data_IF_695588815013
#
_entry.id   IF_695588815013
#
_cell.length_a   1.000
_cell.length_b   1.000
_cell.length_c   1.000
_cell.angle_alpha   90.00
_cell.angle_beta   90.00
_cell.angle_gamma   90.00
#
_symmetry.space_group_name_H-M   'P 1'
#
loop_
_entity.id
_entity.type
_entity.pdbx_description
1 polymer ?
#
# COMPACT_ATOMS: atom_id res chain seq x y z
N UNK A 1 -32.36 12.30 -5.02
CA UNK A 1 -31.22 12.12 -3.72
C UNK A 1 -32.26 11.31 -3.29
N UNK A 2 -31.47 9.87 -3.43
CA UNK A 2 -32.84 8.32 -2.84
C UNK A 2 -31.94 8.70 -1.11
N UNK A 3 -33.19 8.64 -0.47
CA UNK A 3 -32.95 8.89 1.15
C UNK A 3 -33.11 7.22 1.61
N UNK A 4 -32.10 6.84 1.83
CA UNK A 4 -32.30 5.08 2.07
C UNK A 4 -32.49 5.19 4.16
N UNK A 5 -33.89 4.51 3.68
CA UNK A 5 -35.01 4.42 5.25
C UNK A 5 -33.51 3.62 5.94
N UNK A 6 -33.77 4.93 7.22
CA UNK A 6 -33.58 4.70 8.30
C UNK A 6 -34.09 3.41 9.06
N UNK A 7 -33.66 2.27 9.62
CA UNK A 7 -34.23 1.57 10.44
C UNK A 7 -33.68 2.07 11.80
N UNK A 8 -34.52 2.57 12.50
CA UNK A 8 -34.40 3.33 13.90
C UNK A 8 -34.95 2.25 15.14
N UNK A 9 -33.79 2.02 15.96
CA UNK A 9 -33.86 1.54 17.20
C UNK A 9 -32.63 0.00 17.51
N UNK A 10 -31.99 -0.44 16.50
CA UNK A 10 -31.26 -1.39 16.57
C UNK A 10 -29.65 -0.68 16.30
N UNK A 11 -29.10 -0.93 17.37
CA UNK A 11 -27.80 -0.99 17.65
C UNK A 11 -26.86 -1.58 16.33
N UNK A 12 -25.96 -1.22 15.55
CA UNK A 12 -25.75 -1.94 14.22
C UNK A 12 -25.01 -2.83 15.00
N UNK A 13 -25.44 -4.68 14.48
CA UNK A 13 -24.71 -5.59 14.60
C UNK A 13 -22.69 -5.74 15.01
N UNK A 14 -23.21 -5.20 13.99
CA UNK A 14 -21.56 -4.70 13.14
C UNK A 14 -20.63 -3.91 13.64
N UNK A 15 -19.70 -4.02 14.43
CA UNK A 15 -18.67 -3.33 14.83
C UNK A 15 -17.42 -2.96 13.91
N UNK A 16 -16.54 -1.33 13.61
CA UNK A 16 -15.70 -1.20 13.06
C UNK A 16 -16.15 -1.73 11.44
N UNK A 17 -15.10 -1.03 11.11
CA UNK A 17 -15.08 -0.37 9.78
C UNK A 17 -15.05 -2.04 9.02
N UNK A 18 -15.70 -1.87 7.16
CA UNK A 18 -15.48 -3.34 6.51
C UNK A 18 -14.23 -2.93 5.70
N UNK A 19 -13.82 -4.23 5.67
CA UNK A 19 -12.18 -4.47 4.46
C UNK A 19 -13.08 -4.23 3.22
N UNK A 20 -12.37 -3.48 2.63
CA UNK A 20 -12.81 -3.74 0.73
C UNK A 20 -11.59 -3.62 0.36
N UNK A 21 -11.11 -4.92 -1.13
CA UNK A 21 -10.59 -5.08 -2.47
C UNK A 21 -10.44 -4.06 -2.94
N UNK A 22 -10.40 -3.19 -2.55
CA UNK A 22 -10.23 -1.73 -3.65
C UNK A 22 -9.44 -0.96 -3.13
N UNK A 23 -8.81 -0.10 -3.59
CA UNK A 23 -7.99 1.83 -3.02
C UNK A 23 -8.44 1.84 -1.71
N UNK A 24 -9.78 1.82 -1.16
CA UNK A 24 -10.51 2.56 -0.06
C UNK A 24 -9.39 1.73 0.89
N UNK A 25 -9.35 0.28 0.77
CA UNK A 25 -9.06 -0.30 1.88
C UNK A 25 -10.15 -1.16 2.67
N UNK A 26 -10.73 0.28 3.47
CA UNK A 26 -11.66 0.77 4.58
C UNK A 26 -12.43 1.40 3.95
N UNK A 27 -13.62 0.96 4.18
CA UNK A 27 -15.50 1.40 3.90
C UNK A 27 -16.30 1.70 5.79
N UNK A 28 -16.27 2.72 5.95
CA UNK A 28 -16.90 3.32 7.25
C UNK A 28 -18.35 2.26 7.06
N UNK A 29 -18.65 1.65 8.54
CA UNK A 29 -20.42 1.02 8.54
C UNK A 29 -20.47 2.54 9.68
N UNK A 30 -22.20 2.35 9.97
CA UNK A 30 -22.24 3.55 10.61
C UNK A 30 -22.37 3.05 12.33
N UNK A 31 -21.04 2.45 12.51
CA UNK A 31 -20.62 2.09 13.71
C UNK A 31 -19.27 3.08 14.06
N UNK A 32 -19.04 4.09 15.11
CA UNK A 32 -17.79 4.59 15.63
C UNK A 32 -16.76 3.69 16.35
N UNK A 33 -17.37 2.63 16.49
CA UNK A 33 -16.11 1.87 17.09
C UNK A 33 -14.93 1.13 16.51
N UNK A 34 -13.70 1.39 16.92
CA UNK A 34 -12.37 1.20 16.27
C UNK A 34 -11.98 -0.30 16.82
N UNK A 35 -12.25 -1.27 15.86
CA UNK A 35 -11.73 -2.68 16.26
C UNK A 35 -10.13 -2.92 16.00
N UNK A 36 -9.91 -2.50 14.87
CA UNK A 36 -8.34 -2.50 14.53
C UNK A 36 -7.46 -2.46 15.18
N UNK A 37 -5.77 -2.86 15.90
CA UNK A 37 -4.91 -2.52 16.33
C UNK A 37 -3.79 -2.31 15.68
N UNK A 38 -3.31 -0.92 15.72
CA UNK A 38 -2.11 -0.90 15.30
C UNK A 38 -0.81 -2.13 14.98
N UNK A 39 -0.25 -2.81 14.16
CA UNK A 39 0.32 -3.88 14.20
C UNK A 39 2.27 -3.73 15.03
N UNK A 40 2.75 -2.24 15.42
CA UNK A 40 3.63 -2.13 16.12
C UNK A 40 3.59 -1.55 17.46
N UNK A 41 2.45 -0.68 17.64
CA UNK A 41 2.19 0.05 18.99
C UNK A 41 0.55 -0.61 19.89
N UNK A 42 -0.05 -1.95 19.36
CA UNK A 42 -1.18 -1.53 19.76
C UNK A 42 -2.54 -0.84 20.07
N UNK A 43 -2.43 0.22 19.41
CA UNK A 43 -3.13 1.73 19.12
C UNK A 43 -4.53 1.09 18.21
N UNK A 44 -5.37 1.79 18.47
CA UNK A 44 -6.40 1.64 17.98
C UNK A 44 -6.66 2.24 16.15
N UNK A 45 -6.84 1.47 15.80
CA UNK A 45 -6.71 1.97 13.85
C UNK A 45 -7.56 1.12 12.88
N UNK A 46 -7.90 1.64 12.02
CA UNK A 46 -8.13 1.00 10.95
C UNK A 46 -7.84 0.99 9.69
N UNK A 47 -6.56 1.91 9.74
CA UNK A 47 -5.75 2.05 8.77
C UNK A 47 -4.69 0.70 8.22
N UNK A 48 -5.09 0.11 7.20
CA UNK A 48 -4.61 -0.51 6.47
C UNK A 48 -3.32 -0.77 4.99
N UNK A 49 -2.20 -1.33 5.70
CA UNK A 49 -1.04 -0.72 5.00
C UNK A 49 -0.10 -2.06 4.04
N UNK A 50 0.36 -1.99 2.83
CA UNK A 50 1.13 -3.16 2.33
C UNK A 50 2.63 -2.69 3.02
N UNK A 51 3.25 -3.72 3.60
CA UNK A 51 4.53 -3.58 3.65
C UNK A 51 5.38 -2.86 2.31
N UNK A 52 6.51 -2.31 3.03
CA UNK A 52 6.77 -1.89 1.45
C UNK A 52 8.02 -3.00 0.97
N UNK A 53 8.38 -3.85 2.03
CA UNK A 53 9.05 -5.30 1.36
C UNK A 53 7.81 -6.01 0.20
N UNK A 54 8.50 -5.96 -0.89
CA UNK A 54 7.79 -6.37 -1.92
C UNK A 54 7.72 -8.24 -1.56
N UNK A 55 8.61 -8.74 -1.52
CA UNK A 55 8.98 -10.42 -0.88
C UNK A 55 8.13 -10.09 0.07
N UNK A 56 7.90 -9.51 0.95
CA UNK A 56 6.56 -9.39 2.09
C UNK A 56 5.33 -8.96 2.05
N UNK A 57 5.23 -7.97 1.51
CA UNK A 57 3.94 -7.36 0.70
C UNK A 57 2.85 -7.58 1.97
N UNK A 58 3.24 -8.26 3.60
CA UNK A 58 2.11 -8.30 4.38
C UNK A 58 1.30 -6.78 4.37
N UNK A 59 -0.13 -7.34 4.14
CA UNK A 59 -1.39 -6.21 4.70
C UNK A 59 -1.58 -6.04 6.00
N UNK A 60 -0.74 -5.07 6.51
CA UNK A 60 -1.02 -4.99 8.66
C UNK A 60 -1.77 -3.39 8.86
N UNK A 61 -2.29 -3.57 9.96
CA UNK A 61 -2.52 -1.77 10.36
C UNK A 61 -1.87 -1.48 11.28
N UNK A 62 -1.36 0.02 10.50
CA UNK A 62 -0.30 1.29 11.10
C UNK A 62 -1.25 2.18 11.43
N UNK A 63 -0.90 2.92 12.77
CA UNK A 63 -1.34 4.34 13.56
C UNK A 63 -0.73 4.79 12.31
N UNK A 64 -1.54 6.61 12.36
CA UNK A 64 -0.97 7.85 12.06
C UNK A 64 0.15 7.95 12.84
N UNK A 65 0.57 7.58 14.12
CA UNK A 65 2.25 7.70 14.83
C UNK A 65 3.06 7.09 14.39
N UNK A 66 2.83 5.89 14.00
CA UNK A 66 4.12 4.59 13.36
C UNK A 66 4.49 4.51 12.29
N UNK A 67 3.02 5.23 10.95
CA UNK A 67 3.48 5.37 9.73
C UNK A 67 4.65 5.77 9.66
N UNK A 68 5.10 7.24 9.56
CA UNK A 68 6.18 7.69 9.73
C UNK A 68 7.45 7.33 9.99
N UNK A 69 7.88 7.05 11.28
CA UNK A 69 8.58 6.25 12.25
C UNK A 69 9.23 4.54 11.39
N UNK A 70 8.01 3.94 11.18
CA UNK A 70 7.99 2.58 10.87
C UNK A 70 8.10 2.71 9.08
N UNK A 71 7.97 3.68 8.32
CA UNK A 71 8.06 4.22 6.80
C UNK A 71 7.33 3.25 6.95
N UNK A 72 6.12 2.60 6.77
CA UNK A 72 5.41 1.64 6.10
C UNK A 72 5.93 0.19 5.76
N UNK A 73 6.85 -0.29 6.55
CA UNK A 73 7.45 -1.48 6.91
C UNK A 73 6.84 -2.37 7.63
N UNK A 74 6.65 -3.12 8.53
CA UNK A 74 5.61 -4.52 9.37
C UNK A 74 7.26 -4.69 10.10
N UNK A 75 8.42 -4.32 10.05
CA UNK A 75 9.48 -4.88 10.54
C UNK A 75 10.73 -4.50 10.60
N UNK A 76 11.74 -4.19 11.27
CA UNK A 76 13.32 -3.62 10.91
C UNK A 76 14.14 -4.52 9.73
N UNK A 77 13.70 -6.19 9.78
CA UNK A 77 14.33 -6.58 8.70
C UNK A 77 13.76 -6.57 7.25
N UNK A 78 12.47 -5.87 7.23
CA UNK A 78 11.83 -5.74 5.87
C UNK A 78 12.30 -4.17 5.61
N UNK A 79 12.39 -2.75 7.06
CA UNK A 79 13.10 -1.91 6.21
C UNK A 79 14.42 -2.05 5.40
N UNK A 80 15.11 -3.06 5.51
CA UNK A 80 16.32 -3.23 5.47
C UNK A 80 16.47 -4.23 3.95
N UNK A 81 15.13 -4.84 3.43
CA UNK A 81 15.09 -5.68 2.68
C UNK A 81 15.76 -5.39 1.09
N UNK A 82 16.17 -5.98 0.35
CA UNK A 82 16.81 -6.03 -1.15
C UNK A 82 15.99 -5.41 -1.98
N UNK A 83 14.58 -5.71 -2.01
CA UNK A 83 13.43 -5.42 -2.57
C UNK A 83 12.12 -4.11 -1.87
N UNK A 84 12.32 -3.55 -1.82
CA UNK A 84 11.89 -2.52 -1.20
C UNK A 84 10.98 -1.56 -2.08
N UNK A 85 9.80 -1.04 -2.45
CA UNK A 85 9.02 -0.41 -2.65
C UNK A 85 9.53 1.34 -2.77
N UNK A 86 9.57 2.04 -3.25
CA UNK A 86 9.89 3.42 -3.61
C UNK A 86 9.09 4.12 -2.24
N UNK A 87 8.77 4.61 -1.40
CA UNK A 87 7.99 5.07 -1.18
C UNK A 87 8.33 6.42 -0.64
N UNK A 88 8.23 7.47 -1.88
CA UNK A 88 8.46 9.00 -1.18
C UNK A 88 7.90 9.59 -0.69
N UNK A 89 8.52 10.53 0.18
CA UNK A 89 8.55 10.58 1.51
C UNK A 89 7.18 10.76 2.47
N UNK A 90 8.11 9.51 3.13
CA UNK A 90 8.02 9.24 4.93
C UNK A 90 8.22 10.44 5.71
N UNK A 91 9.43 11.55 5.25
CA UNK A 91 9.93 11.90 5.68
C UNK A 91 10.63 13.84 5.06
N UNK A 92 10.12 13.88 3.76
CA UNK A 92 10.82 15.22 2.80
C UNK A 92 9.49 16.13 2.52
N UNK A 93 9.52 17.02 1.69
CA UNK A 93 8.90 18.62 1.81
C UNK A 93 8.09 17.93 1.28
N UNK A 94 7.04 17.13 1.42
CA UNK A 94 5.87 16.96 0.61
C UNK A 94 5.15 16.59 2.24
N UNK A 95 3.76 17.16 2.29
CA UNK A 95 2.81 16.60 3.28
C UNK A 95 2.56 14.87 3.50
N UNK A 96 2.82 14.24 4.94
CA UNK A 96 2.22 13.60 4.63
C UNK A 96 0.76 13.22 4.59
N UNK A 97 0.86 12.29 3.51
CA UNK A 97 -0.65 11.24 3.03
C UNK A 97 -0.86 9.93 2.98
N UNK A 98 -1.79 9.17 4.28
CA UNK A 98 -2.00 7.88 4.21
C UNK A 98 -2.45 7.34 3.06
N UNK A 99 -3.39 8.11 2.45
CA UNK A 99 -3.91 7.85 1.21
C UNK A 99 -2.98 7.87 -0.06
N UNK A 100 -1.76 8.43 -0.20
CA UNK A 100 -0.53 8.66 -1.07
C UNK A 100 0.27 7.41 -0.49
N UNK A 101 0.19 7.00 0.48
CA UNK A 101 1.05 5.79 1.14
C UNK A 101 0.44 4.39 0.77
N UNK A 102 -0.94 3.98 0.89
CA UNK A 102 -1.44 3.55 0.90
C UNK A 102 -2.00 3.03 -1.17
N UNK A 103 -1.98 4.28 -1.87
CA UNK A 103 -1.97 4.22 -3.04
C UNK A 103 -0.18 3.07 -3.51
N UNK A 104 0.41 4.23 -2.96
CA UNK A 104 2.06 3.40 -3.75
C UNK A 104 1.99 2.14 -3.04
N UNK A 105 1.53 1.27 -2.12
CA UNK A 105 1.97 0.16 -1.79
C UNK A 105 0.61 -1.05 -2.01
N UNK A 106 -0.13 -0.33 -2.61
CA UNK A 106 -1.45 -1.13 -3.53
C UNK A 106 -1.59 -1.38 -4.60
N UNK A 107 -0.88 -0.15 -5.30
CA UNK A 107 -0.34 -0.28 -7.03
C UNK A 107 -0.59 1.15 -7.67
N UNK A 108 -0.01 1.50 -8.90
CA UNK A 108 -0.37 2.97 -9.30
C UNK A 108 -1.83 2.78 -9.51
N UNK A 109 -2.30 4.66 -9.31
CA UNK A 109 -3.66 4.55 -10.51
C UNK A 109 -4.46 4.25 -11.46
N UNK A 110 -4.92 4.23 -12.28
CA UNK A 110 -5.57 3.68 -13.71
C UNK A 110 -4.81 4.44 -14.32
N UNK A 111 -3.89 4.39 -15.52
CA UNK A 111 -3.47 5.09 -16.08
C UNK A 111 -1.82 5.56 -16.01
N UNK A 112 -1.42 5.65 -14.16
CA UNK A 112 -0.43 5.88 -13.92
C UNK A 112 0.59 5.07 -13.90
N UNK A 113 1.92 5.49 -14.35
CA UNK A 113 3.08 4.16 -14.24
C UNK A 113 2.91 3.47 -12.98
N UNK A 114 3.07 2.35 -12.65
CA UNK A 114 3.57 1.74 -11.15
C UNK A 114 5.52 1.98 -11.21
N UNK A 115 5.87 2.70 -10.38
CA UNK A 115 7.32 2.34 -10.26
C UNK A 115 7.40 1.30 -9.78
N UNK A 116 6.73 0.36 -9.74
CA UNK A 116 6.94 -0.83 -8.66
C UNK A 116 6.96 -1.83 -9.48
N UNK A 117 6.34 -1.83 -10.68
CA UNK A 117 5.96 -2.84 -11.86
C UNK A 117 7.77 -2.96 -12.36
N UNK A 118 7.92 -4.75 -12.61
CA UNK A 118 8.92 -4.89 -13.08
C UNK A 118 8.36 -4.92 -14.43
N UNK A 119 9.60 -5.14 -15.47
CA UNK A 119 9.41 -4.77 -17.02
C UNK A 119 9.27 -6.79 -16.81
N UNK A 120 8.57 -6.69 -17.77
CA UNK A 120 7.66 -8.16 -18.13
C UNK A 120 8.51 -8.15 -19.42
N UNK A 121 9.31 -7.28 -20.09
CA UNK A 121 10.36 -7.74 -21.03
C UNK A 121 11.34 -8.25 -20.79
N UNK A 122 11.45 -9.17 -21.59
CA UNK A 122 12.87 -9.95 -21.15
C UNK A 122 13.71 -9.60 -22.04
N UNK A 123 15.26 -9.67 -20.99
CA UNK A 123 16.22 -8.96 -21.39
C UNK A 123 17.20 -9.50 -22.48
N UNK A 124 17.82 -8.44 -23.59
CA UNK A 124 18.54 -9.00 -24.46
C UNK A 124 19.66 -10.31 -23.73
N UNK A 125 19.90 -11.63 -24.70
CA UNK A 125 20.92 -12.47 -23.99
C UNK A 125 20.41 -13.28 -22.82
N UNK A 126 19.29 -13.23 -22.32
CA UNK A 126 18.29 -13.81 -21.69
C UNK A 126 17.55 -15.22 -22.59
N UNK A 127 17.42 -16.05 -22.05
CA UNK A 127 16.66 -17.04 -22.88
C UNK A 127 15.36 -17.25 -22.39
N UNK A 128 14.45 -17.46 -23.20
CA UNK A 128 12.51 -17.06 -22.73
C UNK A 128 12.32 -18.14 -21.19
N UNK A 129 12.82 -19.53 -21.42
CA UNK A 129 12.78 -20.17 -20.54
C UNK A 129 13.73 -19.91 -19.41
N UNK A 130 14.82 -19.31 -19.05
CA UNK A 130 15.34 -18.81 -18.10
C UNK A 130 15.04 -17.29 -17.59
N UNK A 131 14.19 -16.90 -18.51
CA UNK A 131 13.59 -15.30 -17.86
C UNK A 131 12.29 -15.25 -16.76
N UNK A 132 13.32 -15.16 -15.22
CA UNK A 132 12.09 -14.58 -14.39
C UNK A 132 12.23 -13.38 -13.74
N UNK A 133 11.38 -12.75 -13.85
CA UNK A 133 11.38 -11.15 -13.34
C UNK A 133 12.09 -10.64 -11.87
N UNK A 134 12.03 -11.69 -11.60
CA UNK A 134 12.69 -11.28 -10.07
C UNK A 134 14.05 -11.07 -10.00
N UNK A 135 14.33 -11.94 -11.23
CA UNK A 135 15.84 -12.10 -11.00
C UNK A 135 16.46 -10.95 -12.09
N UNK A 136 15.89 -10.50 -13.21
CA UNK A 136 16.13 -10.38 -14.45
C UNK A 136 14.99 -9.04 -14.72
N UNK A 137 14.06 -8.79 -14.14
CA UNK A 137 13.22 -7.51 -14.44
C UNK A 137 14.02 -6.58 -13.73
N UNK A 138 13.95 -5.15 -14.77
CA UNK A 138 14.58 -4.50 -14.24
C UNK A 138 13.07 -3.14 -13.69
N UNK A 139 13.28 -1.89 -13.00
CA UNK A 139 12.48 -0.96 -13.21
C UNK A 139 12.35 -0.06 -14.41
N UNK A 140 11.36 0.54 -15.00
CA UNK A 140 11.74 1.95 -15.82
C UNK A 140 12.12 2.86 -14.90
N UNK A 141 13.71 3.41 -15.43
CA UNK A 141 13.56 5.10 -14.54
C UNK A 141 12.18 6.05 -14.56
N UNK A 142 12.03 6.44 -13.24
CA UNK A 142 11.44 7.70 -13.07
C UNK A 142 11.51 8.49 -13.79
N UNK A 143 12.89 8.89 -14.73
CA UNK A 143 12.99 9.99 -15.39
C UNK A 143 12.59 10.17 -16.67
N UNK A 144 11.53 11.42 -16.56
CA UNK A 144 11.06 12.22 -17.59
C UNK A 144 11.92 12.26 -18.89
N UNK A 145 12.75 11.29 -19.22
CA UNK A 145 13.82 12.06 -20.18
C UNK A 145 14.02 10.67 -20.88
N UNK A 146 12.92 9.45 -21.47
CA UNK A 146 13.50 8.96 -22.47
C UNK A 146 14.03 8.86 -23.60
N UNK A 147 15.62 8.97 -22.96
CA UNK A 147 16.45 9.20 -24.55
C UNK A 147 16.07 8.03 -25.48
N UNK A 148 16.46 7.89 -26.77
CA UNK A 148 16.64 6.71 -27.75
C UNK A 148 17.24 5.96 -27.47
N UNK A 149 17.24 4.40 -27.71
CA UNK A 149 18.17 3.68 -28.01
C UNK A 149 17.57 2.67 -28.49
#
# INVERSE_FOLDING_TARGET
AEEVGGVEGAAPHWKGSLFVFDRRNVMPMGSTEVVGRCHHCGAPTEAFFNCGNVDCNKLHLVCSACLPTTQGYCSAPCSVAPRRRPLPNLGGAAPFSAERIASLTQGPLPGAIDPNKLSSVKPEGVARKDFDANTHGWRSAMDGTGGTG
#
